data_IF_382764411915
#
_entry.id   IF_382764411915
#
_cell.length_a   1.000
_cell.length_b   1.000
_cell.length_c   1.000
_cell.angle_alpha   90.00
_cell.angle_beta   90.00
_cell.angle_gamma   90.00
#
_symmetry.space_group_name_H-M   'P 1'
#
loop_
_entity.id
_entity.type
_entity.pdbx_description
1 polymer ?
#
# COMPACT_ATOMS: atom_id res chain seq x y z
N UNK A 1 -101.04 -86.81 73.44
CA UNK A 1 -101.70 -87.23 74.89
C UNK A 1 -102.26 -86.38 76.03
N UNK A 2 -103.10 -85.91 76.48
CA UNK A 2 -103.74 -85.44 77.91
C UNK A 2 -102.64 -84.56 79.25
N UNK A 3 -102.74 -83.44 79.37
CA UNK A 3 -103.98 -83.08 80.12
C UNK A 3 -103.19 -83.59 81.53
N UNK A 4 -103.64 -82.41 82.06
CA UNK A 4 -104.11 -82.30 83.90
C UNK A 4 -102.87 -81.88 84.23
N UNK A 5 -102.42 -81.04 84.88
CA UNK A 5 -102.97 -80.07 85.93
C UNK A 5 -103.27 -80.52 87.24
N UNK A 6 -102.30 -80.11 88.37
CA UNK A 6 -102.33 -79.77 89.66
C UNK A 6 -101.31 -79.26 90.65
N UNK A 7 -101.78 -77.69 90.49
CA UNK A 7 -101.88 -77.17 91.88
C UNK A 7 -100.63 -76.62 92.98
N UNK A 8 -100.46 -75.57 92.94
CA UNK A 8 -100.30 -74.66 94.28
C UNK A 8 -98.99 -74.66 94.84
N UNK A 9 -98.57 -73.33 94.59
CA UNK A 9 -98.23 -72.64 95.73
C UNK A 9 -98.33 -70.95 95.70
N UNK A 10 -98.96 -70.30 95.99
CA UNK A 10 -99.08 -69.10 95.99
C UNK A 10 -98.08 -68.26 97.09
N UNK A 11 -96.75 -67.59 97.17
CA UNK A 11 -96.10 -67.12 98.00
C UNK A 11 -95.67 -65.62 97.54
N UNK A 12 -96.19 -64.50 97.95
CA UNK A 12 -95.47 -62.87 96.64
C UNK A 12 -94.55 -62.54 97.82
N UNK A 13 -93.28 -62.92 97.55
CA UNK A 13 -91.71 -62.47 97.68
C UNK A 13 -92.11 -60.84 97.80
N UNK A 14 -92.37 -60.32 99.34
CA UNK A 14 -91.94 -58.77 99.37
C UNK A 14 -90.98 -58.59 99.87
N UNK A 15 -89.93 -58.17 98.84
CA UNK A 15 -89.05 -57.11 99.61
C UNK A 15 -89.88 -55.86 99.73
N UNK A 16 -89.18 -55.72 100.86
CA UNK A 16 -90.18 -54.05 101.45
C UNK A 16 -88.96 -53.21 100.98
N UNK A 17 -90.11 -52.06 101.16
CA UNK A 17 -89.61 -50.65 100.30
C UNK A 17 -89.16 -50.49 101.56
N UNK A 18 -87.85 -49.64 101.66
CA UNK A 18 -86.84 -49.04 102.22
C UNK A 18 -87.70 -47.73 103.10
N UNK A 19 -87.75 -47.63 104.30
CA UNK A 19 -87.82 -47.10 105.07
C UNK A 19 -87.90 -45.07 104.69
N UNK A 20 -88.99 -44.36 104.47
CA UNK A 20 -88.18 -42.99 104.46
C UNK A 20 -87.45 -42.16 104.66
N UNK A 21 -87.25 -42.21 105.72
CA UNK A 21 -85.82 -41.75 106.43
C UNK A 21 -85.10 -42.33 105.44
N UNK A 22 -84.56 -43.61 105.25
CA UNK A 22 -83.53 -44.09 104.95
C UNK A 22 -83.25 -43.83 103.31
N UNK A 23 -84.29 -43.18 102.51
CA UNK A 23 -84.42 -42.61 101.54
C UNK A 23 -83.89 -40.97 101.61
N UNK A 24 -84.61 -40.13 102.37
CA UNK A 24 -84.23 -39.06 102.59
C UNK A 24 -82.29 -38.95 103.18
N UNK A 25 -81.83 -39.90 103.79
CA UNK A 25 -80.71 -39.98 104.23
C UNK A 25 -79.80 -39.89 102.68
N UNK A 26 -80.08 -41.13 102.01
CA UNK A 26 -79.33 -41.32 101.15
C UNK A 26 -79.43 -40.65 99.78
N UNK A 27 -80.53 -39.59 99.91
CA UNK A 27 -80.57 -38.37 98.87
C UNK A 27 -79.45 -36.92 99.50
N UNK A 28 -79.57 -37.15 100.82
CA UNK A 28 -78.97 -36.18 101.39
C UNK A 28 -77.43 -36.19 101.11
N UNK A 29 -76.51 -37.73 100.95
CA UNK A 29 -75.26 -37.91 100.68
C UNK A 29 -75.15 -37.62 99.45
N UNK A 30 -76.30 -37.89 98.23
CA UNK A 30 -76.20 -37.98 97.06
C UNK A 30 -75.68 -37.30 96.27
N UNK A 31 -76.78 -36.16 96.92
CA UNK A 31 -77.02 -34.37 96.59
C UNK A 31 -75.27 -33.98 96.45
N UNK A 32 -74.72 -33.91 97.45
CA UNK A 32 -73.14 -33.02 97.31
C UNK A 32 -72.20 -33.64 96.65
N UNK A 33 -72.53 -35.76 96.94
CA UNK A 33 -71.74 -36.17 95.33
C UNK A 33 -71.74 -35.99 94.11
N UNK A 34 -73.05 -35.36 93.90
CA UNK A 34 -73.63 -35.33 92.34
C UNK A 34 -72.47 -33.56 92.24
N UNK A 35 -72.90 -32.61 93.19
CA UNK A 35 -72.82 -31.81 93.17
C UNK A 35 -71.17 -31.39 92.47
N UNK A 36 -70.67 -32.39 93.37
CA UNK A 36 -68.53 -32.42 93.43
C UNK A 36 -68.30 -32.90 92.18
N UNK A 37 -69.10 -34.45 91.63
CA UNK A 37 -68.83 -34.90 90.20
C UNK A 37 -69.20 -33.79 89.31
N UNK A 38 -70.36 -32.74 89.36
CA UNK A 38 -70.46 -32.07 88.13
C UNK A 38 -69.35 -30.78 88.08
N UNK A 39 -69.24 -30.56 88.95
CA UNK A 39 -67.69 -29.13 89.68
C UNK A 39 -67.05 -30.07 88.75
N UNK A 40 -66.13 -31.25 89.02
CA UNK A 40 -65.23 -31.57 88.08
C UNK A 40 -65.08 -32.01 86.87
N UNK A 41 -66.49 -32.46 85.97
CA UNK A 41 -66.46 -32.32 85.18
C UNK A 41 -66.63 -30.96 84.59
N UNK A 42 -67.08 -29.73 84.99
CA UNK A 42 -67.03 -28.09 84.49
C UNK A 42 -65.83 -28.04 84.79
N UNK A 43 -64.59 -28.47 85.88
CA UNK A 43 -63.37 -28.01 85.86
C UNK A 43 -62.54 -28.98 84.47
N UNK A 44 -62.87 -29.86 84.25
CA UNK A 44 -62.33 -30.61 83.32
C UNK A 44 -62.68 -30.24 81.73
N UNK A 45 -63.82 -29.93 81.82
CA UNK A 45 -64.59 -29.03 80.59
C UNK A 45 -64.01 -27.85 80.13
N UNK A 46 -63.16 -27.28 81.57
CA UNK A 46 -62.86 -25.84 81.33
C UNK A 46 -61.38 -25.87 80.93
N UNK A 47 -61.08 -27.03 81.26
CA UNK A 47 -59.29 -27.05 81.11
C UNK A 47 -59.38 -27.73 79.80
N UNK A 48 -60.13 -28.52 79.66
CA UNK A 48 -60.19 -28.56 78.18
C UNK A 48 -60.46 -28.06 76.88
N UNK A 49 -60.99 -26.63 77.09
CA UNK A 49 -61.62 -25.44 76.51
C UNK A 49 -60.10 -24.75 76.41
N UNK A 50 -59.89 -24.98 77.77
CA UNK A 50 -58.08 -23.59 77.92
C UNK A 50 -56.91 -24.28 76.95
N UNK A 51 -56.68 -25.83 76.93
CA UNK A 51 -56.00 -26.49 75.82
C UNK A 51 -56.31 -26.35 74.61
N UNK A 52 -57.61 -26.68 74.19
CA UNK A 52 -57.64 -26.27 72.81
C UNK A 52 -57.43 -24.64 72.41
N UNK A 53 -57.68 -23.82 73.20
CA UNK A 53 -57.94 -22.61 73.13
C UNK A 53 -56.04 -21.95 72.47
N UNK A 54 -54.79 -22.91 73.75
CA UNK A 54 -53.73 -22.70 73.23
C UNK A 54 -53.25 -23.09 72.55
N UNK A 55 -53.90 -24.68 71.81
CA UNK A 55 -53.05 -25.20 70.80
C UNK A 55 -53.67 -23.89 69.58
N UNK A 56 -55.08 -24.09 69.51
CA UNK A 56 -55.40 -22.83 68.41
C UNK A 56 -54.44 -21.62 68.24
N UNK A 57 -54.13 -20.91 69.50
CA UNK A 57 -53.36 -20.42 68.92
C UNK A 57 -51.70 -20.32 68.74
N UNK A 58 -51.44 -21.74 69.09
CA UNK A 58 -49.60 -22.74 68.53
C UNK A 58 -50.13 -22.05 67.19
N UNK A 59 -50.82 -23.21 66.46
CA UNK A 59 -51.50 -22.96 65.22
C UNK A 59 -51.78 -21.84 64.25
N UNK A 60 -51.92 -21.08 65.24
CA UNK A 60 -52.73 -19.72 63.97
C UNK A 60 -51.01 -18.71 63.99
N UNK A 61 -50.13 -18.37 65.18
CA UNK A 61 -49.04 -18.30 65.39
C UNK A 61 -48.12 -19.20 64.26
N UNK A 62 -48.38 -20.16 64.23
CA UNK A 62 -47.75 -21.22 62.97
C UNK A 62 -48.03 -20.77 61.82
N UNK A 63 -49.57 -20.78 61.74
CA UNK A 63 -49.81 -20.18 60.35
C UNK A 63 -49.30 -18.69 59.95
N UNK A 64 -48.87 -17.91 60.85
CA UNK A 64 -48.59 -16.51 61.08
C UNK A 64 -47.06 -16.74 59.77
N UNK A 65 -46.19 -17.52 60.95
CA UNK A 65 -44.83 -18.11 60.58
C UNK A 65 -44.59 -18.32 59.13
N UNK A 66 -45.95 -19.34 58.63
CA UNK A 66 -45.72 -19.71 57.45
C UNK A 66 -45.46 -18.87 56.48
N UNK A 67 -46.54 -18.28 56.75
CA UNK A 67 -47.16 -17.26 55.33
C UNK A 67 -46.20 -16.40 54.93
N UNK A 68 -45.53 -15.79 56.60
CA UNK A 68 -44.69 -14.87 56.39
C UNK A 68 -43.45 -15.38 55.36
N UNK A 69 -42.56 -16.86 55.52
CA UNK A 69 -41.60 -17.57 55.13
C UNK A 69 -41.97 -17.66 53.67
N UNK A 70 -43.30 -18.29 53.33
CA UNK A 70 -43.93 -17.92 51.45
C UNK A 70 -43.86 -16.64 51.17
N UNK A 71 -44.22 -15.35 51.79
CA UNK A 71 -43.61 -14.55 51.12
C UNK A 71 -42.32 -13.82 50.98
N UNK A 72 -41.77 -14.39 51.90
CA UNK A 72 -40.21 -14.08 51.44
C UNK A 72 -39.53 -14.65 50.57
N UNK A 73 -39.66 -16.19 50.65
CA UNK A 73 -39.70 -17.04 49.43
C UNK A 73 -39.93 -16.19 47.82
N UNK A 74 -41.31 -15.87 48.07
CA UNK A 74 -41.75 -15.63 46.64
C UNK A 74 -40.94 -14.56 46.20
N UNK A 75 -40.63 -13.66 47.13
CA UNK A 75 -40.12 -12.32 46.85
C UNK A 75 -38.74 -12.81 46.30
N UNK A 76 -37.99 -13.32 47.06
CA UNK A 76 -36.51 -13.50 46.63
C UNK A 76 -36.35 -14.50 45.20
N UNK A 77 -37.76 -15.28 44.53
CA UNK A 77 -37.81 -15.85 43.45
C UNK A 77 -37.99 -14.89 42.59
N UNK A 78 -38.83 -13.94 43.25
CA UNK A 78 -39.30 -12.41 41.87
C UNK A 78 -37.76 -11.85 41.43
N UNK A 79 -37.38 -11.62 42.98
CA UNK A 79 -36.24 -10.83 42.61
C UNK A 79 -34.76 -11.56 41.71
N UNK A 80 -35.34 -12.63 42.04
CA UNK A 80 -34.21 -13.21 41.18
C UNK A 80 -34.27 -13.68 39.56
N UNK A 81 -35.90 -13.81 39.31
CA UNK A 81 -36.33 -13.86 38.36
C UNK A 81 -35.91 -12.42 37.10
N UNK A 82 -36.05 -11.34 38.20
CA UNK A 82 -35.84 -10.02 37.44
C UNK A 82 -34.07 -9.76 37.53
N UNK A 83 -33.48 -10.33 38.26
CA UNK A 83 -31.92 -10.28 37.84
C UNK A 83 -31.61 -10.95 36.72
N UNK A 84 -32.33 -12.53 36.73
CA UNK A 84 -31.99 -13.42 35.49
C UNK A 84 -32.20 -12.77 33.94
N UNK A 85 -33.72 -11.84 34.30
CA UNK A 85 -34.09 -11.61 32.81
C UNK A 85 -33.38 -10.12 32.69
N UNK A 86 -33.14 -9.31 33.56
CA UNK A 86 -31.98 -7.82 33.58
C UNK A 86 -30.39 -8.52 32.58
N UNK A 87 -29.91 -9.59 33.39
CA UNK A 87 -29.06 -10.30 33.00
C UNK A 87 -29.13 -10.77 31.39
N UNK A 88 -29.93 -11.99 30.76
CA UNK A 88 -30.90 -11.77 29.95
C UNK A 88 -30.98 -10.77 28.79
N UNK A 89 -31.53 -9.97 29.00
CA UNK A 89 -31.16 -8.86 28.02
C UNK A 89 -29.36 -7.62 28.06
N UNK A 90 -29.14 -7.80 29.01
CA UNK A 90 -27.88 -7.40 28.45
C UNK A 90 -26.77 -8.01 27.61
N UNK A 91 -27.43 -9.81 27.75
CA UNK A 91 -26.61 -10.94 27.10
C UNK A 91 -27.44 -10.29 25.49
N UNK A 92 -28.43 -9.94 25.70
CA UNK A 92 -29.01 -9.94 24.10
C UNK A 92 -28.47 -8.82 23.45
N UNK A 93 -28.22 -7.73 24.43
CA UNK A 93 -27.48 -6.87 23.90
C UNK A 93 -25.72 -7.32 23.56
N UNK A 94 -25.25 -8.37 23.51
CA UNK A 94 -23.75 -8.71 23.16
C UNK A 94 -23.48 -8.47 21.94
N UNK A 95 -22.85 -7.66 22.10
CA UNK A 95 -22.12 -6.94 21.25
C UNK A 95 -21.05 -7.50 19.88
N UNK A 96 -20.88 -9.14 20.41
CA UNK A 96 -20.13 -9.97 19.37
C UNK A 96 -21.16 -10.19 18.41
N UNK A 97 -22.66 -10.44 18.04
CA UNK A 97 -23.02 -10.77 16.52
C UNK A 97 -22.68 -9.45 16.13
N UNK A 98 -22.73 -8.05 16.51
CA UNK A 98 -22.82 -6.99 15.94
C UNK A 98 -21.27 -6.60 15.09
N UNK A 99 -20.43 -6.82 16.23
CA UNK A 99 -18.88 -7.11 15.77
C UNK A 99 -18.77 -7.59 14.85
N UNK A 100 -19.24 -8.73 14.72
CA UNK A 100 -19.26 -10.19 13.64
C UNK A 100 -19.18 -10.00 12.28
N UNK A 101 -20.55 -8.83 12.53
CA UNK A 101 -21.14 -8.33 11.10
C UNK A 101 -20.09 -7.36 10.80
N UNK A 102 -19.70 -6.48 11.38
CA UNK A 102 -18.78 -5.68 11.63
C UNK A 102 -17.18 -6.04 11.03
N UNK A 103 -16.59 -6.94 11.57
CA UNK A 103 -15.80 -7.78 11.23
C UNK A 103 -16.04 -8.17 9.69
N UNK A 104 -17.17 -8.93 9.54
CA UNK A 104 -17.40 -9.33 8.64
C UNK A 104 -17.71 -8.55 6.84
N UNK A 105 -18.06 -7.23 7.08
CA UNK A 105 -18.25 -5.59 6.43
C UNK A 105 -16.99 -5.55 5.85
N UNK A 106 -15.93 -5.37 7.60
CA UNK A 106 -14.67 -4.71 7.38
C UNK A 106 -13.63 -5.90 6.28
N UNK A 107 -13.73 -7.07 6.55
CA UNK A 107 -13.31 -8.18 5.55
C UNK A 107 -13.48 -8.13 4.14
N UNK A 108 -14.68 -8.00 3.67
CA UNK A 108 -15.11 -7.96 2.40
C UNK A 108 -14.35 -6.69 2.21
N UNK A 109 -14.65 -5.18 2.40
CA UNK A 109 -13.90 -3.95 1.93
C UNK A 109 -12.77 -4.37 1.86
N UNK A 110 -11.89 -4.37 2.78
CA UNK A 110 -10.50 -5.10 2.72
C UNK A 110 -10.21 -5.46 1.81
N UNK A 111 -10.73 -6.71 1.07
CA UNK A 111 -10.41 -7.42 0.12
C UNK A 111 -10.45 -7.00 -1.22
N UNK A 112 -12.03 -6.25 -1.27
CA UNK A 112 -12.05 -5.62 -2.52
C UNK A 112 -10.94 -4.23 -2.88
N UNK A 113 -10.42 -3.30 -1.61
CA UNK A 113 -9.75 -3.03 -2.01
C UNK A 113 -8.19 -3.45 -2.33
N UNK A 114 -8.26 -4.60 -1.47
CA UNK A 114 -6.96 -5.75 -1.96
C UNK A 114 -7.27 -5.58 -3.63
N UNK A 115 -8.09 -6.25 -4.37
CA UNK A 115 -8.35 -6.42 -5.72
C UNK A 115 -8.00 -5.16 -6.34
N UNK A 116 -8.51 -4.12 -6.39
CA UNK A 116 -8.58 -2.66 -6.98
C UNK A 116 -7.03 -2.44 -6.74
N UNK A 117 -6.41 -2.67 -5.39
CA UNK A 117 -5.02 -2.26 -5.33
C UNK A 117 -4.16 -3.37 -6.49
N UNK A 118 -4.30 -4.64 -6.61
CA UNK A 118 -3.53 -5.73 -7.20
C UNK A 118 -4.06 -5.23 -9.04
N UNK A 119 -5.09 -4.38 -9.41
CA UNK A 119 -5.39 -4.40 -10.49
C UNK A 119 -4.65 -3.00 -11.42
N UNK A 120 -4.42 -2.34 -9.88
CA UNK A 120 -3.97 -1.19 -10.37
C UNK A 120 -2.26 -1.31 -10.53
N UNK A 121 -2.05 -2.08 -9.86
CA UNK A 121 -0.59 -1.95 -9.66
C UNK A 121 -0.03 -2.84 -11.40
N UNK A 122 -0.98 -3.88 -11.35
CA UNK A 122 -0.99 -4.99 -12.68
C UNK A 122 -0.93 -4.02 -14.01
N UNK A 123 -2.40 -2.96 -13.93
CA UNK A 123 -2.10 -1.80 -15.11
C UNK A 123 -0.99 -0.98 -14.86
N UNK A 124 -0.38 -0.57 -14.21
CA UNK A 124 0.78 0.57 -14.01
C UNK A 124 1.83 -0.20 -14.69
N UNK A 125 1.85 -1.58 -14.12
CA UNK A 125 3.30 -2.25 -14.84
C UNK A 125 3.21 -2.26 -16.17
N UNK A 126 2.50 -2.74 -16.57
CA UNK A 126 1.85 -3.04 -17.76
C UNK A 126 2.08 -1.28 -18.78
N UNK A 127 1.82 -0.07 -18.19
CA UNK A 127 1.74 0.79 -18.74
C UNK A 127 3.70 1.05 -18.61
N UNK A 128 3.70 0.84 -17.55
CA UNK A 128 5.46 1.09 -17.86
C UNK A 128 6.08 -0.06 -18.53
N UNK A 129 6.08 -1.24 -19.25
CA UNK A 129 6.31 -1.88 -19.93
C UNK A 129 5.84 -1.57 -21.30
N UNK A 130 4.99 -0.65 -21.64
CA UNK A 130 4.44 -0.28 -23.28
C UNK A 130 5.35 0.98 -23.06
N UNK A 131 5.16 1.80 -22.30
CA UNK A 131 6.23 3.34 -22.51
C UNK A 131 7.74 2.91 -22.54
N UNK A 132 8.50 1.83 -21.82
CA UNK A 132 9.97 1.48 -22.14
C UNK A 132 10.19 0.57 -23.46
N UNK A 133 8.96 -0.01 -24.05
CA UNK A 133 8.74 -0.52 -25.17
C UNK A 133 8.78 1.24 -26.04
N UNK A 134 8.13 1.88 -26.04
CA UNK A 134 7.79 2.86 -27.35
C UNK A 134 8.96 3.87 -27.02
N UNK A 135 9.68 4.11 -25.71
CA UNK A 135 11.06 4.76 -25.60
C UNK A 135 12.15 4.39 -26.27
N UNK A 136 12.42 2.99 -26.33
CA UNK A 136 13.33 2.10 -26.82
C UNK A 136 13.23 2.62 -28.58
N UNK A 137 11.89 2.28 -29.05
CA UNK A 137 12.39 2.32 -30.36
C UNK A 137 12.16 3.97 -31.03
N UNK A 138 11.61 4.87 -30.04
CA UNK A 138 11.91 6.20 -30.40
C UNK A 138 13.44 6.20 -30.20
N UNK A 139 13.93 6.08 -29.27
CA UNK A 139 15.33 6.22 -29.46
C UNK A 139 16.37 5.69 -30.46
N UNK A 140 15.90 4.14 -31.06
CA UNK A 140 16.35 3.69 -32.36
C UNK A 140 15.96 4.19 -33.79
N UNK A 141 14.36 4.96 -33.95
CA UNK A 141 14.34 5.83 -34.67
C UNK A 141 15.13 6.90 -34.96
N UNK A 142 15.29 7.75 -33.56
CA UNK A 142 16.02 9.04 -33.57
C UNK A 142 17.63 8.48 -33.78
N UNK A 143 18.27 7.60 -33.74
CA UNK A 143 19.76 7.48 -34.36
C UNK A 143 19.59 6.88 -35.53
N UNK A 144 18.84 6.19 -36.18
CA UNK A 144 18.44 5.59 -37.61
C UNK A 144 18.30 7.34 -38.50
N UNK A 145 17.77 8.09 -37.61
CA UNK A 145 17.27 9.60 -38.88
C UNK A 145 18.81 10.29 -38.85
N UNK A 146 19.32 10.16 -37.61
CA UNK A 146 20.74 10.75 -37.42
C UNK A 146 22.05 10.37 -37.79
N UNK A 147 21.86 8.60 -38.58
CA UNK A 147 22.46 8.58 -39.04
C UNK A 147 22.29 8.71 -40.45
N UNK A 148 21.21 8.52 -41.18
CA UNK A 148 20.39 8.73 -42.58
C UNK A 148 21.30 10.38 -43.16
N UNK A 149 20.75 11.14 -42.35
CA UNK A 149 21.33 12.54 -42.23
C UNK A 149 22.85 12.92 -42.34
N UNK A 150 24.00 12.45 -41.64
CA UNK A 150 24.95 11.88 -41.72
C UNK A 150 25.35 11.27 -43.21
N UNK A 151 24.95 10.36 -43.28
CA UNK A 151 25.38 9.61 -44.74
C UNK A 151 25.21 10.41 -45.33
N UNK A 152 23.44 11.19 -45.60
CA UNK A 152 23.08 12.29 -46.99
C UNK A 152 24.13 13.33 -46.96
N UNK A 153 24.74 14.04 -46.15
CA UNK A 153 25.97 15.05 -45.99
C UNK A 153 26.82 14.71 -46.72
N UNK A 154 27.61 13.04 -45.97
CA UNK A 154 28.85 12.96 -45.97
C UNK A 154 28.76 12.63 -47.91
N UNK A 155 27.79 11.91 -48.67
CA UNK A 155 27.79 11.70 -49.76
C UNK A 155 27.54 12.75 -51.04
N UNK A 156 26.50 13.98 -50.19
CA UNK A 156 26.84 15.53 -50.78
C UNK A 156 28.07 16.04 -50.89
N UNK A 157 28.82 15.73 -49.63
CA UNK A 157 30.33 16.53 -49.57
C UNK A 157 31.03 15.58 -50.67
N UNK A 158 31.05 14.41 -50.95
CA UNK A 158 31.67 13.58 -51.59
C UNK A 158 31.73 13.89 -53.20
N UNK A 159 30.30 14.42 -52.99
CA UNK A 159 29.81 14.53 -54.90
C UNK A 159 30.56 15.98 -55.19
N UNK A 160 30.35 17.04 -54.03
CA UNK A 160 31.14 18.28 -54.65
C UNK A 160 32.83 18.34 -54.72
N UNK A 161 33.64 17.17 -53.35
CA UNK A 161 34.56 17.32 -53.66
C UNK A 161 34.93 16.57 -55.26
N UNK A 162 34.25 15.83 -55.59
CA UNK A 162 34.86 14.86 -57.00
C UNK A 162 34.61 16.30 -58.40
N UNK A 163 33.11 16.92 -58.00
CA UNK A 163 33.09 18.18 -58.95
C UNK A 163 34.37 19.03 -58.75
N UNK A 164 34.86 19.38 -57.51
CA UNK A 164 35.69 20.37 -57.56
C UNK A 164 37.13 19.66 -58.19
N UNK A 165 37.73 18.37 -57.95
CA UNK A 165 38.85 17.47 -58.72
C UNK A 165 38.46 17.59 -60.40
N UNK A 166 37.06 17.66 -60.41
CA UNK A 166 37.02 17.57 -62.10
C UNK A 166 37.20 19.05 -62.48
N UNK A 167 36.83 20.14 -61.92
CA UNK A 167 36.95 21.58 -62.15
C UNK A 167 38.67 21.90 -62.14
N UNK A 168 39.41 21.80 -61.48
CA UNK A 168 40.63 21.76 -61.17
C UNK A 168 40.99 21.08 -62.19
N UNK A 169 41.23 19.78 -62.43
CA UNK A 169 41.96 18.69 -63.70
C UNK A 169 41.35 19.27 -65.16
N UNK A 170 39.94 20.07 -65.48
CA UNK A 170 40.08 20.48 -66.74
C UNK A 170 40.80 22.18 -66.59
N UNK A 171 40.74 22.88 -65.68
CA UNK A 171 41.11 24.07 -65.36
C UNK A 171 42.92 23.72 -66.10
N UNK A 172 43.78 22.76 -65.70
CA UNK A 172 44.96 22.23 -65.31
C UNK A 172 45.55 21.75 -66.85
N UNK A 173 44.18 21.27 -67.41
CA UNK A 173 44.68 21.02 -68.81
C UNK A 173 44.41 22.08 -70.03
N UNK A 174 43.60 23.02 -69.93
CA UNK A 174 43.44 24.25 -70.13
C UNK A 174 44.88 25.23 -70.33
N UNK A 175 45.10 24.87 -69.46
CA UNK A 175 46.66 25.80 -69.15
C UNK A 175 47.79 24.60 -69.86
N UNK A 176 47.71 23.45 -69.53
CA UNK A 176 48.66 22.96 -70.43
C UNK A 176 48.49 23.19 -71.57
N UNK A 177 47.64 22.78 -72.38
CA UNK A 177 47.03 23.10 -74.19
C UNK A 177 47.87 24.72 -74.20
N UNK A 178 47.46 25.49 -73.09
CA UNK A 178 48.06 26.91 -73.67
C UNK A 178 49.66 26.92 -73.26
N UNK A 179 50.10 26.36 -72.47
CA UNK A 179 51.64 25.92 -72.19
C UNK A 179 52.35 25.33 -73.51
N UNK A 180 51.47 24.54 -73.53
CA UNK A 180 52.43 23.60 -74.97
C UNK A 180 51.95 24.01 -76.46
N UNK A 181 50.71 25.24 -76.78
CA UNK A 181 50.73 25.88 -77.94
C UNK A 181 52.34 26.79 -77.74
N UNK A 182 52.25 27.54 -76.35
CA UNK A 182 53.34 28.85 -76.23
C UNK A 182 54.72 27.79 -76.66
N UNK A 183 54.79 26.40 -76.43
CA UNK A 183 56.09 26.05 -76.41
C UNK A 183 56.40 25.19 -77.62
N UNK A 184 55.55 25.09 -78.17
CA UNK A 184 54.94 24.99 -79.90
C UNK A 184 55.82 26.34 -80.75
N UNK A 185 55.02 27.20 -80.35
CA UNK A 185 55.31 29.00 -80.84
C UNK A 185 56.84 28.92 -80.54
N UNK A 186 57.34 28.39 -79.61
CA UNK A 186 58.45 29.01 -79.13
C UNK A 186 59.76 28.04 -79.79
N UNK A 187 59.23 26.91 -80.18
CA UNK A 187 60.44 26.24 -80.92
C UNK A 187 60.33 26.17 -82.13
N UNK A 188 59.28 26.82 -82.76
CA UNK A 188 58.87 27.33 -84.19
C UNK A 188 59.95 28.35 -84.57
N UNK A 189 60.20 29.11 -83.60
CA UNK A 189 60.70 30.26 -83.12
C UNK A 189 62.06 29.94 -82.90
N UNK A 190 62.34 29.12 -82.46
CA UNK A 190 63.43 28.73 -82.50
C UNK A 190 64.18 27.98 -83.58
N UNK A 191 63.53 26.95 -84.87
CA UNK A 191 63.59 26.32 -85.71
C UNK A 191 63.70 27.68 -86.48
N UNK A 192 63.30 29.13 -86.63
CA UNK A 192 63.07 29.91 -87.69
C UNK A 192 64.68 30.78 -87.02
N UNK A 193 64.90 30.79 -85.87
CA UNK A 193 66.02 31.46 -85.01
C UNK A 193 66.99 30.30 -85.64
N UNK A 194 67.06 29.47 -85.79
CA UNK A 194 68.46 28.37 -86.16
C UNK A 194 68.47 28.28 -87.39
N UNK A 195 67.69 28.17 -88.13
CA UNK A 195 67.78 28.47 -89.49
C UNK A 195 68.25 29.68 -90.39
N UNK A 196 68.27 30.54 -89.00
CA UNK A 196 68.63 32.26 -89.29
C UNK A 196 70.17 32.28 -88.55
N UNK A 197 70.35 31.06 -87.67
CA UNK A 197 71.77 31.32 -86.62
C UNK A 197 72.83 30.31 -87.07
N UNK A 198 73.22 29.87 -88.22
CA UNK A 198 74.70 29.62 -88.44
C UNK A 198 75.57 30.91 -88.38
N UNK A 199 75.94 30.23 -86.54
CA UNK A 199 77.11 30.78 -86.08
C UNK A 199 76.81 30.91 -84.61
N UNK A 200 77.49 30.76 -83.73
CA UNK A 200 77.34 30.08 -82.57
C UNK A 200 77.96 30.93 -81.12
N UNK A 201 77.38 31.34 -79.78
CA UNK A 201 77.79 31.65 -79.12
C UNK A 201 76.96 31.70 -77.61
N UNK A 202 76.98 31.47 -76.95
CA UNK A 202 77.86 31.14 -75.79
C UNK A 202 77.05 31.61 -74.55
N UNK A 203 76.79 30.45 -73.89
CA UNK A 203 76.27 30.58 -71.81
C UNK A 203 75.49 31.76 -70.96
N UNK A 204 74.72 31.40 -69.97
CA UNK A 204 74.60 32.11 -69.04
C UNK A 204 74.49 30.66 -67.80
N UNK A 205 75.32 31.05 -67.07
CA UNK A 205 74.77 30.30 -65.57
C UNK A 205 74.20 31.34 -64.64
N UNK A 206 72.96 31.07 -64.22
CA UNK A 206 72.79 31.81 -62.77
C UNK A 206 72.57 30.84 -61.48
N UNK A 207 72.98 31.07 -60.34
CA UNK A 207 73.18 30.56 -59.53
C UNK A 207 71.82 30.59 -58.28
N UNK A 208 71.37 29.38 -57.86
CA UNK A 208 70.47 29.27 -56.84
C UNK A 208 71.14 30.44 -55.90
N UNK A 209 71.06 30.89 -54.86
CA UNK A 209 70.16 31.13 -53.46
C UNK A 209 69.43 31.27 -53.04
N UNK A 210 69.71 30.58 -51.76
CA UNK A 210 68.18 29.94 -50.98
C UNK A 210 67.74 30.84 -49.84
N UNK A 211 66.02 30.83 -50.12
CA UNK A 211 65.48 31.55 -49.68
C UNK A 211 65.64 30.98 -47.44
N UNK A 212 66.05 31.75 -46.48
CA UNK A 212 66.32 31.11 -45.64
C UNK A 212 65.22 32.07 -44.76
N UNK A 213 64.31 32.61 -45.01
CA UNK A 213 62.98 33.08 -44.77
C UNK A 213 61.44 32.30 -44.69
N UNK A 214 61.59 31.35 -45.71
CA UNK A 214 60.45 30.63 -45.89
C UNK A 214 60.21 29.38 -44.89
N UNK A 215 61.00 28.76 -44.15
CA UNK A 215 61.42 28.00 -42.74
C UNK A 215 60.60 28.63 -41.94
N UNK A 216 60.38 29.78 -41.43
CA UNK A 216 59.87 30.15 -40.45
C UNK A 216 58.62 30.42 -40.34
N UNK A 217 57.88 30.92 -41.94
CA UNK A 217 56.38 30.85 -42.09
C UNK A 217 55.58 29.43 -41.81
N UNK A 218 56.77 28.54 -42.54
CA UNK A 218 56.41 26.95 -42.91
C UNK A 218 56.23 26.15 -41.26
N UNK A 219 57.02 26.47 -40.33
CA UNK A 219 57.48 26.30 -39.02
C UNK A 219 56.12 26.33 -38.39
N UNK A 220 55.24 28.12 -38.67
CA UNK A 220 54.66 28.92 -37.78
C UNK A 220 53.11 28.01 -38.39
N UNK A 221 52.97 27.83 -39.25
CA UNK A 221 51.59 27.21 -40.12
C UNK A 221 51.27 25.51 -39.81
N UNK A 222 52.58 24.95 -39.62
CA UNK A 222 52.70 23.59 -38.92
C UNK A 222 52.21 23.30 -37.24
N UNK A 223 52.65 24.96 -36.93
CA UNK A 223 52.28 25.10 -35.31
C UNK A 223 50.99 25.19 -35.37
N UNK A 224 50.42 25.94 -35.76
CA UNK A 224 48.72 26.17 -35.88
C UNK A 224 47.86 24.83 -36.21
N UNK A 225 48.13 24.45 -37.27
CA UNK A 225 47.60 23.06 -37.48
C UNK A 225 47.91 22.01 -36.06
N UNK A 226 48.82 22.15 -35.81
CA UNK A 226 49.00 21.28 -34.54
C UNK A 226 48.09 21.29 -33.39
N UNK A 227 48.04 23.04 -33.01
CA UNK A 227 46.95 23.61 -32.27
C UNK A 227 45.15 22.97 -32.74
N UNK A 228 44.77 23.58 -34.08
CA UNK A 228 43.89 23.10 -34.56
C UNK A 228 43.25 21.50 -34.43
N UNK A 229 44.04 20.77 -34.86
CA UNK A 229 44.05 19.16 -34.54
C UNK A 229 44.03 18.90 -33.17
N UNK A 230 44.64 19.54 -32.25
CA UNK A 230 44.13 18.99 -30.39
C UNK A 230 43.51 19.63 -30.75
N UNK A 231 42.89 20.47 -30.81
CA UNK A 231 41.07 21.61 -30.38
C UNK A 231 39.90 20.61 -30.80
N UNK A 232 40.22 20.45 -31.74
CA UNK A 232 38.82 19.57 -32.68
C UNK A 232 39.15 17.73 -32.41
N UNK A 233 40.17 16.88 -32.18
CA UNK A 233 40.43 16.12 -31.26
C UNK A 233 39.74 15.93 -29.97
N UNK A 234 39.72 16.96 -28.98
CA UNK A 234 39.14 17.25 -27.27
C UNK A 234 38.13 17.15 -27.45
N UNK A 235 37.54 18.34 -28.31
CA UNK A 235 35.88 18.62 -28.28
C UNK A 235 35.39 17.33 -29.55
N UNK A 236 35.91 16.24 -30.38
CA UNK A 236 35.12 15.11 -30.52
C UNK A 236 34.72 14.05 -29.92
N UNK A 237 35.92 13.92 -28.75
CA UNK A 237 35.91 12.82 -27.47
C UNK A 237 34.15 13.75 -26.80
N UNK A 238 33.75 14.59 -26.94
CA UNK A 238 32.80 15.13 -26.20
C UNK A 238 32.25 15.25 -24.54
N UNK A 239 33.95 15.16 -24.09
CA UNK A 239 33.85 15.43 -22.38
C UNK A 239 34.71 16.71 -22.31
N UNK A 240 35.04 17.36 -23.14
CA UNK A 240 35.25 19.01 -23.56
C UNK A 240 33.95 19.39 -24.46
N UNK A 241 34.08 21.00 -23.86
CA UNK A 241 33.30 22.04 -24.34
C UNK A 241 33.75 23.23 -24.61
N UNK A 242 32.96 24.58 -25.77
CA UNK A 242 34.10 25.58 -25.94
C UNK A 242 34.13 26.34 -24.22
N UNK A 243 33.49 25.77 -23.16
CA UNK A 243 33.69 26.74 -21.95
C UNK A 243 34.26 25.97 -20.84
N UNK A 244 35.64 25.10 -21.44
CA UNK A 244 36.74 24.51 -20.82
C UNK A 244 37.53 25.37 -20.93
N UNK A 245 38.47 25.83 -19.72
CA UNK A 245 39.78 26.35 -19.65
C UNK A 245 40.79 25.92 -20.57
N UNK A 246 40.90 24.87 -20.65
CA UNK A 246 41.69 24.05 -21.77
C UNK A 246 41.42 24.31 -23.24
N UNK A 247 40.11 24.35 -23.49
CA UNK A 247 39.45 24.15 -24.38
C UNK A 247 40.23 26.37 -25.12
N UNK A 248 39.84 26.96 -24.00
CA UNK A 248 39.97 28.06 -24.12
C UNK A 248 41.26 29.24 -24.04
N UNK A 249 42.24 28.19 -23.72
CA UNK A 249 43.80 28.27 -24.11
C UNK A 249 44.26 28.02 -25.46
N UNK A 250 43.86 26.63 -25.88
CA UNK A 250 44.11 26.56 -27.57
C UNK A 250 43.33 27.19 -28.06
N UNK A 251 42.40 28.07 -28.17
CA UNK A 251 41.45 28.73 -29.23
C UNK A 251 42.50 30.15 -28.79
N UNK A 252 43.11 30.41 -27.60
CA UNK A 252 44.17 31.78 -27.22
C UNK A 252 45.31 31.84 -28.13
N UNK A 253 45.86 30.03 -27.86
CA UNK A 253 47.16 30.09 -28.80
C UNK A 253 46.79 30.02 -30.38
N UNK A 254 46.00 29.27 -30.60
CA UNK A 254 45.46 29.32 -31.87
C UNK A 254 45.54 31.33 -32.29
N UNK A 255 44.76 32.00 -31.86
CA UNK A 255 44.52 33.71 -31.66
C UNK A 255 45.90 34.30 -32.32
N UNK A 256 47.16 33.63 -31.00
CA UNK A 256 48.24 34.53 -31.51
C UNK A 256 48.71 34.10 -32.38
N UNK A 257 48.89 32.84 -32.74
CA UNK A 257 49.39 32.03 -33.73
C UNK A 257 49.39 33.03 -35.20
N UNK A 258 47.66 32.79 -35.36
CA UNK A 258 47.31 33.59 -36.60
C UNK A 258 47.86 35.24 -36.45
N UNK A 259 47.96 35.74 -35.54
CA UNK A 259 48.08 36.96 -35.56
C UNK A 259 49.55 37.48 -35.50
N UNK A 260 50.45 36.60 -34.97
CA UNK A 260 51.69 36.68 -35.63
C UNK A 260 51.83 35.70 -36.98
N UNK A 261 51.20 35.42 -37.56
CA UNK A 261 51.33 35.43 -39.39
C UNK A 261 50.86 36.34 -39.89
N UNK A 262 50.23 37.13 -39.16
CA UNK A 262 49.47 37.97 -40.17
C UNK A 262 50.39 39.34 -39.71
N UNK A 263 50.95 39.54 -38.72
CA UNK A 263 52.08 40.52 -38.53
C UNK A 263 53.39 39.89 -39.25
N UNK A 264 54.06 39.24 -39.74
CA UNK A 264 54.88 38.53 -40.39
C UNK A 264 54.41 38.78 -42.06
N UNK A 265 53.00 38.46 -42.67
CA UNK A 265 52.82 38.63 -43.77
C UNK A 265 52.90 40.13 -43.89
N UNK A 266 52.46 41.36 -43.06
CA UNK A 266 51.85 42.83 -43.77
C UNK A 266 53.31 43.30 -43.27
N UNK A 267 54.34 43.13 -42.83
CA UNK A 267 55.91 43.44 -43.29
C UNK A 267 56.31 43.21 -44.42
N UNK A 268 55.83 42.38 -45.53
CA UNK A 268 56.36 42.43 -46.90
C UNK A 268 55.19 43.36 -47.85
N UNK A 269 54.68 43.64 -47.36
CA UNK A 269 53.65 44.62 -48.79
C UNK A 269 54.16 45.92 -48.35
#
# INVERSE_FOLDING_TARGET
MRHLDKKANHHHHHHPQPPITHQIQQQTFKFPLLMDTSKRLQEQSEHQITLEKSKNQALDDEIVRLKRSVAEWEKRHRDKEQEFFSYKEKQRNIPEVKLQAEINMLTIEKNELQRKLDASLTSAERYKQQWLKALKEYQRLKQREQDQSKFLLQKQQQELEHMRLRYLAAEENEIMKSDHKQLENIKNELNKLKEVSSTPTITGDFQSNLSDDNDHLEQVDQQLGVLIEHRDTLLQTGTYTHNDALIQELERRIQEAMKRKSSSSSRYQ
#
